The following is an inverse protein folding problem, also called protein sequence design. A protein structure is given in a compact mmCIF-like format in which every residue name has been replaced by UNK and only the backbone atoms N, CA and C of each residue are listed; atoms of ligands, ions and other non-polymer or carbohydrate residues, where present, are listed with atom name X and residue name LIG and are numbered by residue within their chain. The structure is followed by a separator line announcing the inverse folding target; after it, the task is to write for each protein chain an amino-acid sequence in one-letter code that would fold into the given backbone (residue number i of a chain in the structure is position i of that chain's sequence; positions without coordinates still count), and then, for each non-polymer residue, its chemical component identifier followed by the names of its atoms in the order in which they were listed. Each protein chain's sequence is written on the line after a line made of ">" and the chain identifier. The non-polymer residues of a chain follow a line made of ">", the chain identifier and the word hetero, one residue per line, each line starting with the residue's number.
data_IF_184386920253
#
_entry.id   IF_184386920253
#
_cell.length_a   1.000
_cell.length_b   1.000
_cell.length_c   1.000
_cell.angle_alpha   90.00
_cell.angle_beta   90.00
_cell.angle_gamma   90.00
#
_symmetry.space_group_name_H-M   'P 1'
#
loop_
_entity.id
_entity.type
_entity.pdbx_description
1 polymer ?
#
# COMPACT_ATOMS: atom_id res chain seq x y z
N UNK A 1 27.49 -4.42 0.24
CA UNK A 1 25.80 -4.25 0.56
C UNK A 1 25.61 -5.01 1.35
N UNK A 2 24.93 -4.75 2.52
CA UNK A 2 24.34 -6.27 3.46
C UNK A 2 23.54 -7.15 3.04
N UNK A 3 24.13 -8.52 2.77
CA UNK A 3 22.92 -9.54 2.38
C UNK A 3 22.01 -9.50 3.24
N UNK A 4 20.55 -9.68 2.27
CA UNK A 4 19.25 -10.33 2.96
C UNK A 4 19.25 -11.67 3.92
N UNK A 5 18.85 -11.35 4.81
CA UNK A 5 18.38 -13.33 5.84
C UNK A 5 17.40 -14.00 4.96
N UNK A 6 17.64 -15.11 5.40
CA UNK A 6 16.32 -15.33 4.87
C UNK A 6 15.13 -15.07 5.68
N UNK A 7 14.70 -14.54 6.71
CA UNK A 7 13.91 -14.15 7.41
C UNK A 7 13.72 -13.36 7.00
N UNK A 8 13.86 -11.83 6.43
CA UNK A 8 13.71 -11.17 5.35
C UNK A 8 13.28 -10.98 4.34
N UNK A 9 13.78 -12.16 3.74
CA UNK A 9 13.31 -12.85 2.44
C UNK A 9 11.86 -13.24 2.30
N UNK A 10 11.66 -14.16 3.21
CA UNK A 10 10.30 -14.92 3.55
C UNK A 10 9.15 -13.57 4.11
N UNK A 11 9.61 -12.80 5.08
CA UNK A 11 8.80 -11.92 5.53
C UNK A 11 8.43 -10.73 4.73
N UNK A 12 9.01 -10.52 3.48
CA UNK A 12 8.96 -9.69 1.99
C UNK A 12 8.35 -10.63 1.08
N UNK A 13 8.28 -11.28 1.33
CA UNK A 13 7.64 -12.18 -0.04
C UNK A 13 5.93 -12.41 0.88
N UNK A 14 6.01 -12.76 2.01
CA UNK A 14 4.42 -12.55 2.68
C UNK A 14 4.02 -11.53 2.51
N UNK A 15 4.52 -10.32 2.59
CA UNK A 15 3.73 -9.18 2.67
C UNK A 15 3.17 -8.57 1.74
N UNK A 16 4.17 -9.01 0.26
CA UNK A 16 3.78 -9.28 -1.03
C UNK A 16 2.54 -9.96 -1.19
N UNK A 17 2.70 -11.31 -0.96
CA UNK A 17 1.23 -12.63 -1.13
C UNK A 17 0.23 -12.08 -0.34
N UNK A 18 0.36 -11.22 1.26
CA UNK A 18 -1.14 -10.59 1.99
C UNK A 18 -1.40 -9.61 0.96
N UNK A 19 -1.25 -8.37 0.34
CA UNK A 19 -0.91 -7.73 -0.50
C UNK A 19 -2.18 -8.16 -1.63
N UNK A 20 -1.63 -9.01 -2.17
CA UNK A 20 -2.14 -9.82 -2.98
C UNK A 20 -4.10 -10.01 -3.06
N UNK A 21 -3.72 -11.10 -1.41
CA UNK A 21 -4.93 -11.28 -1.21
C UNK A 21 -5.82 -10.40 -0.89
N UNK A 22 -5.22 -9.32 -0.07
CA UNK A 22 -6.23 -8.34 0.44
C UNK A 22 -6.75 -7.30 -0.56
N UNK A 23 -6.65 -7.38 -1.63
CA UNK A 23 -6.76 -6.55 -2.93
C UNK A 23 -8.07 -7.21 -3.81
N UNK A 24 -8.27 -8.66 -2.95
CA UNK A 24 -9.24 -9.26 -3.97
C UNK A 24 -10.60 -9.07 -3.03
N UNK A 25 -10.41 -8.26 -1.75
CA UNK A 25 -11.09 -7.94 -0.89
C UNK A 25 -11.75 -6.62 -1.54
N UNK A 26 -12.75 -6.33 -2.35
CA UNK A 26 -13.02 -5.19 -2.84
C UNK A 26 -14.46 -4.90 -3.25
N UNK A 27 -14.54 -3.38 -2.80
CA UNK A 27 -16.06 -2.78 -3.09
C UNK A 27 -15.84 -2.12 -4.16
N UNK A 28 -16.63 -2.76 -5.52
CA UNK A 28 -16.94 -2.49 -6.81
C UNK A 28 -17.68 -0.73 -6.52
N UNK A 29 -17.20 0.38 -6.65
CA UNK A 29 -17.19 2.07 -6.13
C UNK A 29 -17.70 2.75 -7.36
N UNK A 30 -17.16 2.21 -8.74
CA UNK A 30 -16.72 2.46 -9.96
C UNK A 30 -15.50 2.40 -10.54
N UNK A 31 -14.79 3.62 -10.95
CA UNK A 31 -13.68 3.03 -12.01
C UNK A 31 -12.33 2.85 -10.57
N UNK A 32 -12.18 2.96 -9.90
CA UNK A 32 -11.33 2.60 -8.89
C UNK A 32 -12.27 1.96 -7.70
N UNK A 33 -11.88 0.81 -7.29
CA UNK A 33 -12.66 0.32 -6.23
C UNK A 33 -11.71 0.45 -4.88
N UNK A 34 -12.92 0.25 -3.81
CA UNK A 34 -12.20 0.34 -2.43
C UNK A 34 -11.64 -0.83 -1.83
N UNK A 35 -10.65 -1.28 -1.68
CA UNK A 35 -9.84 -2.64 -1.32
C UNK A 35 -9.28 -2.67 -0.09
N UNK A 36 -8.95 -3.65 0.36
CA UNK A 36 -8.14 -4.48 1.79
C UNK A 36 -6.77 -4.08 1.31
N UNK A 37 -6.24 -3.57 0.10
CA UNK A 37 -4.67 -3.57 -0.40
C UNK A 37 -4.07 -2.80 0.80
N UNK A 38 -4.75 -1.36 0.70
CA UNK A 38 -3.93 -0.58 1.44
C UNK A 38 -3.99 -0.80 2.82
N UNK A 39 -4.63 -1.48 3.69
CA UNK A 39 -4.32 -1.82 5.04
C UNK A 39 -2.97 -2.69 4.61
N UNK A 40 -2.91 -3.79 3.48
CA UNK A 40 -1.51 -4.28 4.01
C UNK A 40 0.16 -3.59 3.46
N UNK A 41 -0.14 -2.43 2.27
CA UNK A 41 1.00 -1.43 2.48
C UNK A 41 1.01 -0.60 3.72
N UNK A 42 0.31 -0.54 4.02
CA UNK A 42 0.59 0.56 5.34
C UNK A 42 1.15 -0.63 6.39
N UNK A 43 1.05 -2.15 6.70
CA UNK A 43 1.37 -3.28 7.65
C UNK A 43 3.37 -3.30 7.27
N UNK A 44 3.25 -2.99 5.85
CA UNK A 44 4.35 -3.57 5.14
C UNK A 44 5.58 -2.72 5.41
N UNK A 45 4.54 -1.05 5.34
CA UNK A 45 5.91 -0.08 5.04
C UNK A 45 6.33 0.05 7.23
N UNK A 46 5.31 -0.27 8.25
CA UNK A 46 5.14 0.30 9.53
C UNK A 46 6.38 -0.94 10.09
N UNK A 47 6.28 -2.57 9.81
CA UNK A 47 6.68 -3.38 10.00
C UNK A 47 8.17 -3.74 9.60
N UNK A 48 7.99 -3.83 7.99
CA UNK A 48 9.30 -4.15 7.59
C UNK A 48 10.41 -3.40 7.25
N UNK A 49 9.71 -1.69 7.61
CA UNK A 49 10.88 -0.78 7.41
C UNK A 49 10.43 -0.23 5.73
N UNK A 50 11.43 1.19 5.04
CA UNK A 50 11.23 1.71 3.90
C UNK A 50 11.72 0.67 2.94
N UNK A 51 13.07 -0.39 3.29
CA UNK A 51 13.16 -1.04 2.16
C UNK A 51 12.58 -1.88 1.79
N UNK A 52 12.34 -2.83 2.82
CA UNK A 52 11.66 -3.85 2.74
C UNK A 52 9.91 -3.80 2.38
N UNK A 53 9.72 -2.87 3.16
CA UNK A 53 8.11 -2.70 2.72
C UNK A 53 7.98 -1.96 1.10
N UNK A 54 8.62 -1.50 0.59
CA UNK A 54 8.68 -0.70 -0.52
C UNK A 54 9.45 -2.18 -1.74
N UNK A 55 9.91 -2.59 -1.41
CA UNK A 55 10.37 -4.39 -2.10
C UNK A 55 9.00 -5.17 -2.60
N UNK A 56 8.24 -5.69 -0.70
CA UNK A 56 7.23 -5.99 -0.96
C UNK A 56 6.22 -5.56 -1.93
N UNK A 57 6.32 -4.53 -1.71
CA UNK A 57 5.10 -3.73 -2.84
C UNK A 57 5.19 -3.97 -4.25
N UNK A 58 6.82 -3.70 -4.29
CA UNK A 58 7.29 -4.17 -5.43
C UNK A 58 7.21 -5.29 -6.35
N UNK A 59 7.24 -6.52 -5.44
CA UNK A 59 6.87 -7.95 -5.75
C UNK A 59 5.71 -7.99 -6.30
N UNK A 60 4.59 -7.70 -5.41
CA UNK A 60 3.25 -7.42 -5.62
C UNK A 60 2.57 -6.75 -7.13
N UNK A 61 3.57 -5.60 -7.96
CA UNK A 61 3.12 -4.90 -8.72
C UNK A 61 3.69 -5.84 -9.93
N UNK A 62 4.56 -6.56 -9.50
CA UNK A 62 5.69 -7.35 -10.71
C UNK A 62 5.18 -8.65 -11.14
N UNK A 63 4.60 -9.10 -9.78
CA UNK A 63 3.80 -10.43 -10.06
C UNK A 63 2.37 -10.27 -10.81
N UNK A 64 1.74 -8.91 -10.38
CA UNK A 64 0.59 -8.66 -11.87
C UNK A 64 0.82 -8.18 -12.84
N UNK A 65 2.50 -7.58 -13.22
CA UNK A 65 2.54 -7.52 -14.39
C UNK A 65 2.69 -8.77 -15.12
N UNK A 66 3.57 -9.37 -14.89
CA UNK A 66 3.56 -11.03 -15.01
C UNK A 66 2.54 -11.60 -15.27
N UNK A 67 1.38 -11.55 -15.16
CA UNK A 67 0.09 -11.99 -15.44
C UNK A 67 -0.72 -12.77 -14.57
N UNK A 68 0.17 -12.80 -13.40
CA UNK A 68 -0.83 -13.27 -11.86
C UNK A 68 -1.86 -12.36 -11.50
N UNK A 69 -2.88 -12.91 -11.68
CA UNK A 69 -4.36 -12.33 -11.29
C UNK A 69 -4.49 -11.79 -9.56
N UNK A 70 -3.42 -10.82 -9.13
CA UNK A 70 -3.21 -10.06 -8.11
C UNK A 70 -3.96 -8.75 -8.11
N UNK A 71 -3.78 -8.18 -8.56
CA UNK A 71 -4.30 -7.40 -9.22
C UNK A 71 -6.08 -6.97 -8.48
N UNK A 72 -6.59 -5.91 -7.75
CA UNK A 72 -8.24 -5.61 -7.56
C UNK A 72 -9.15 -6.79 -8.76
N UNK A 73 -10.12 -7.32 -8.33
CA UNK A 73 -11.06 -8.09 -8.50
C UNK A 73 -10.16 -9.50 -9.71
N UNK A 74 -9.27 -9.82 -9.95
CA UNK A 74 -8.34 -10.52 -10.45
C UNK A 74 -8.14 -10.31 -11.50
N UNK A 75 -7.83 -9.46 -11.22
CA UNK A 75 -7.27 -8.69 -13.06
C UNK A 75 -5.65 -8.56 -13.03
N UNK A 76 -4.87 -8.73 -14.21
CA UNK A 76 -3.41 -8.64 -14.13
C UNK A 76 -3.24 -8.29 -15.69
N UNK A 77 -2.01 -8.50 -15.88
CA UNK A 77 -0.80 -7.89 -17.02
C UNK A 77 -0.80 -6.03 -17.07
N UNK A 78 0.26 -6.13 -17.94
CA UNK A 78 0.36 -4.46 -17.54
C UNK A 78 -0.54 -3.70 -18.63
N UNK A 79 -1.35 -3.83 -18.94
CA UNK A 79 -2.75 -3.18 -19.32
C UNK A 79 -3.19 -2.80 -18.40
N UNK A 80 -3.84 -2.73 -17.14
CA UNK A 80 -4.15 -2.56 -15.51
C UNK A 80 -3.39 -1.21 -15.32
N UNK A 81 -2.24 -1.32 -15.30
CA UNK A 81 -1.59 0.20 -15.08
C UNK A 81 -1.32 0.83 -15.82
N UNK A 82 -1.64 1.09 -17.40
CA UNK A 82 -2.26 1.58 -18.11
C UNK A 82 -3.90 2.51 -17.85
N UNK A 83 -4.60 1.56 -16.92
CA UNK A 83 -5.35 1.72 -16.53
C UNK A 83 -6.10 2.78 -15.61
N UNK A 84 -7.17 2.79 -15.10
CA UNK A 84 -7.47 4.35 -14.19
C UNK A 84 -7.30 3.62 -12.67
N UNK A 85 -6.42 2.38 -12.48
CA UNK A 85 -6.12 2.58 -11.07
C UNK A 85 -4.11 2.06 -11.13
N UNK A 86 -3.53 2.15 -12.27
CA UNK A 86 -2.32 2.21 -12.22
C UNK A 86 -1.34 3.24 -10.92
N UNK A 87 -1.39 4.24 -11.37
CA UNK A 87 -1.07 5.40 -10.25
C UNK A 87 -1.18 4.81 -8.78
N UNK A 88 -2.33 4.06 -8.80
CA UNK A 88 -2.48 3.96 -7.08
C UNK A 88 -1.31 1.98 -6.56
N UNK A 89 -1.75 1.71 -7.84
CA UNK A 89 -0.95 0.65 -7.75
C UNK A 89 0.44 0.80 -7.83
N UNK A 90 1.46 1.80 -8.41
CA UNK A 90 2.33 2.62 -8.48
C UNK A 90 2.64 2.64 -7.08
N UNK A 91 1.74 3.81 -6.27
CA UNK A 91 1.56 4.45 -5.52
C UNK A 91 1.27 4.02 -3.74
N UNK A 92 1.38 2.37 -3.99
CA UNK A 92 1.53 0.95 -3.08
C UNK A 92 3.27 1.33 -2.85
N UNK A 93 3.83 1.07 -3.80
CA UNK A 93 5.46 1.38 -3.24
C UNK A 93 6.30 2.61 -2.75
N UNK A 94 5.24 3.47 -2.84
CA UNK A 94 6.07 5.00 -2.50
C UNK A 94 5.11 5.25 -0.98
N UNK A 95 4.18 4.66 -1.05
CA UNK A 95 3.33 4.53 0.47
C UNK A 95 4.03 3.44 1.70
N UNK A 96 4.18 2.37 1.39
CA UNK A 96 4.93 1.80 1.71
C UNK A 96 6.67 2.06 2.16
N UNK A 97 7.20 2.62 1.11
CA UNK A 97 8.50 3.38 1.54
C UNK A 97 8.47 4.62 2.56
N UNK A 98 7.64 5.30 2.14
CA UNK A 98 7.31 6.70 2.73
C UNK A 98 6.79 6.62 4.64
N UNK A 99 6.06 5.16 4.45
CA UNK A 99 5.54 4.88 5.93
C UNK A 99 6.63 4.41 6.90
N UNK A 100 7.44 3.61 6.08
CA UNK A 100 8.11 2.87 7.11
C UNK A 100 9.83 3.49 7.14
N UNK A 101 9.80 4.84 6.31
CA UNK A 101 10.68 5.86 6.62
C UNK A 101 10.60 6.54 7.72
N UNK A 102 9.16 6.95 7.56
CA UNK A 102 8.90 7.82 8.74
C UNK A 102 8.95 7.31 10.14
N UNK A 103 8.53 6.10 10.34
CA UNK A 103 7.98 5.27 11.38
C UNK A 103 9.39 4.48 11.75
N UNK A 104 11.14 4.73 10.84
CA UNK A 104 12.10 4.02 11.65
C UNK A 104 12.46 5.26 12.12
N UNK A 105 12.44 6.79 11.20
CA UNK A 105 13.05 8.37 11.99
C UNK A 105 12.85 8.38 12.70
N UNK A 106 11.37 8.17 13.02
CA UNK A 106 10.63 9.38 14.41
C UNK A 106 10.28 8.52 15.62
N UNK A 107 10.41 6.74 15.14
CA UNK A 107 10.21 5.84 16.42
C UNK A 107 9.16 5.27 16.34
N UNK A 108 8.51 4.27 16.95
CA UNK A 108 7.59 3.72 16.89
C UNK A 108 6.32 4.26 18.09
N UNK A 109 6.24 5.35 18.10
CA UNK A 109 5.00 6.11 19.05
C UNK A 109 3.77 6.27 18.31
N UNK A 110 2.97 5.77 19.00
CA UNK A 110 1.35 5.61 18.64
C UNK A 110 0.92 6.90 17.61
N UNK A 111 1.27 8.10 18.10
CA UNK A 111 0.93 9.16 17.16
C UNK A 111 1.97 9.45 15.90
N UNK A 112 3.42 8.83 15.69
CA UNK A 112 3.88 8.85 14.67
C UNK A 112 3.52 7.50 13.59
N UNK A 113 3.15 6.71 14.01
CA UNK A 113 2.05 5.47 13.09
C UNK A 113 1.43 6.15 12.41
N UNK A 114 0.81 6.83 13.02
CA UNK A 114 -0.36 7.77 12.40
C UNK A 114 -0.31 8.01 11.33
N UNK A 115 0.41 9.37 11.84
CA UNK A 115 1.17 10.55 10.75
C UNK A 115 1.65 10.05 9.96
N UNK A 116 2.59 9.15 10.16
CA UNK A 116 3.17 8.07 8.69
C UNK A 116 2.24 7.29 7.50
N UNK A 117 1.33 6.90 8.31
CA UNK A 117 0.08 6.21 8.02
C UNK A 117 -0.93 7.28 7.25
N UNK A 118 -0.86 8.41 7.52
CA UNK A 118 -1.43 9.53 6.95
C UNK A 118 -0.70 10.21 6.10
N UNK A 119 0.84 10.57 5.92
CA UNK A 119 1.59 10.81 4.91
C UNK A 119 1.50 9.68 3.82
N UNK A 120 1.78 8.28 4.27
CA UNK A 120 2.12 7.19 2.97
C UNK A 120 0.08 7.17 2.33
N UNK A 121 -0.66 7.43 3.07
CA UNK A 121 -2.35 7.94 2.57
C UNK A 121 -2.20 8.83 1.14
N UNK A 122 -1.83 10.24 2.12
CA UNK A 122 -1.60 11.15 1.50
C UNK A 122 -0.82 11.13 -0.24
N UNK A 123 0.12 10.31 0.07
CA UNK A 123 1.31 10.29 -1.33
C UNK A 123 0.32 9.23 -2.38
N UNK A 124 0.05 7.87 -1.55
CA UNK A 124 -0.89 6.74 -2.41
C UNK A 124 -2.12 7.55 -3.14
N UNK A 125 -2.59 8.44 -2.54
CA UNK A 125 -4.05 8.95 -3.06
C UNK A 125 -3.34 10.43 -4.01
N UNK A 126 -2.67 10.61 -3.73
CA UNK A 126 -2.13 11.97 -4.48
C UNK A 126 -1.37 11.43 -5.86
N UNK A 127 -0.24 10.13 -6.12
CA UNK A 127 0.06 9.94 -7.44
C UNK A 127 -1.09 9.19 -8.10
N UNK A 128 -2.23 8.36 -7.26
CA UNK A 128 -3.48 7.79 -8.15
C UNK A 128 -4.08 8.73 -8.64
N UNK A 129 -4.76 9.61 -7.80
CA UNK A 129 -5.51 10.85 -8.38
C UNK A 129 -5.00 11.21 -9.82
N UNK A 130 -3.68 12.13 -9.57
CA UNK A 130 -3.13 12.54 -10.53
C UNK A 130 -2.98 11.74 -11.52
N UNK A 131 -2.92 10.23 -11.87
CA UNK A 131 -2.27 8.98 -12.90
C UNK A 131 -4.25 8.92 -12.97
N UNK A 132 -5.39 9.12 -11.91
CA UNK A 132 -6.41 9.02 -12.69
C UNK A 132 -7.19 10.06 -13.96
N UNK A 133 -6.74 11.12 -13.48
CA UNK A 133 -7.02 12.74 -14.45
C UNK A 133 -6.58 12.46 -15.49
N UNK A 134 -5.22 12.11 -15.55
CA UNK A 134 -4.28 11.82 -17.02
C UNK A 134 -5.09 10.62 -17.83
N UNK A 135 -5.27 9.40 -16.99
CA UNK A 135 -5.91 8.15 -17.95
C UNK A 135 -7.48 8.45 -17.96
N UNK A 136 -8.20 9.25 -17.72
CA UNK A 136 -9.54 9.30 -17.93
C UNK A 136 -10.16 10.69 -18.36
N UNK A 137 -8.95 11.49 -18.24
CA UNK A 137 -9.57 13.05 -19.02
C UNK A 137 -10.39 13.59 -18.54
N UNK A 138 -10.24 13.47 -16.83
CA UNK A 138 -11.21 14.08 -15.93
C UNK A 138 -10.46 15.51 -15.06
N UNK A 139 -11.70 16.07 -14.74
CA UNK A 139 -11.00 17.44 -13.65
C UNK A 139 -10.28 17.36 -12.62
N UNK A 140 -10.52 17.98 -12.23
CA UNK A 140 -9.86 17.64 -10.00
C UNK A 140 -10.65 17.67 -9.62
N UNK A 141 -11.63 18.24 -9.58
CA UNK A 141 -12.99 18.36 -8.65
C UNK A 141 -13.90 16.83 -8.86
N UNK A 142 -13.79 16.35 -9.77
CA UNK A 142 -14.54 15.38 -10.51
C UNK A 142 -13.63 14.08 -9.92
N UNK A 143 -12.07 14.20 -10.14
CA UNK A 143 -11.13 13.05 -10.03
C UNK A 143 -11.55 12.94 -8.27
N UNK A 144 -11.52 14.31 -7.19
CA UNK A 144 -11.79 14.17 -6.06
C UNK A 144 -12.82 13.40 -5.12
N UNK A 145 -14.11 13.67 -6.30
CA UNK A 145 -15.02 12.91 -5.48
C UNK A 145 -15.46 11.65 -5.56
N UNK A 146 -14.89 10.83 -6.77
CA UNK A 146 -14.82 10.01 -7.43
C UNK A 146 -13.84 8.73 -6.68
N UNK A 147 -12.33 9.72 -6.39
CA UNK A 147 -11.10 8.83 -5.95
C UNK A 147 -10.92 9.11 -4.54
N UNK A 148 -11.05 9.90 -4.03
CA UNK A 148 -10.78 10.49 -2.47
C UNK A 148 -12.15 10.38 -1.37
N UNK A 149 -13.32 10.98 -1.93
CA UNK A 149 -14.33 11.61 -0.96
C UNK A 149 -14.94 9.53 -0.76
N UNK A 150 -15.35 8.59 -1.85
CA UNK A 150 -15.55 7.42 -0.96
C UNK A 150 -14.76 6.69 -0.33
N UNK A 151 -13.75 7.00 -0.36
CA UNK A 151 -12.54 5.77 0.09
C UNK A 151 -12.22 6.55 1.85
N UNK A 152 -12.16 7.78 1.97
CA UNK A 152 -12.02 9.16 3.40
C UNK A 152 -12.38 7.88 4.43
N UNK A 153 -13.60 6.99 4.59
CA UNK A 153 -14.22 6.18 6.01
C UNK A 153 -13.61 5.41 5.96
N UNK A 154 -13.24 4.18 4.65
CA UNK A 154 -12.58 2.84 5.30
C UNK A 154 -11.27 3.20 4.98
N UNK A 155 -10.76 4.09 4.71
CA UNK A 155 -9.26 4.46 5.09
C UNK A 155 -8.91 4.96 6.56
N UNK A 156 -9.39 5.50 6.84
CA UNK A 156 -9.81 5.58 8.18
C UNK A 156 -9.76 4.64 9.25
N UNK A 157 -10.78 3.93 8.85
CA UNK A 157 -10.97 2.70 9.82
C UNK A 157 -9.74 1.57 9.68
N UNK A 158 -8.87 1.42 8.60
CA UNK A 158 -7.87 0.35 7.92
C UNK A 158 -6.99 0.99 9.12
N UNK A 159 -6.08 2.48 8.99
CA UNK A 159 -5.08 3.24 9.45
C UNK A 159 -5.36 2.62 10.98
N UNK A 160 -6.61 2.83 11.64
CA UNK A 160 -6.92 2.80 12.85
C UNK A 160 -6.45 1.00 13.29
N UNK A 161 -6.90 0.40 12.62
CA UNK A 161 -6.86 -1.29 12.91
C UNK A 161 -5.54 -1.46 12.47
N UNK A 162 -4.82 -0.62 11.44
CA UNK A 162 -3.17 -1.17 11.25
C UNK A 162 -2.51 -0.16 12.12
N UNK A 163 -2.56 0.91 13.27
CA UNK A 163 -2.15 1.22 14.30
C UNK A 163 -1.62 0.14 15.40
N UNK A 164 -3.15 -0.58 15.41
CA UNK A 164 -3.19 -1.41 16.33
C UNK A 164 -2.96 -2.36 16.11
N UNK A 165 -2.51 -3.26 15.17
CA UNK A 165 -1.92 -4.06 14.56
C UNK A 165 0.04 -3.92 14.78
N UNK A 166 0.34 -2.80 14.56
CA UNK A 166 2.14 -2.33 14.28
C UNK A 166 2.23 -2.41 15.55
N UNK A 167 1.32 -1.80 16.76
CA UNK A 167 2.12 -1.48 17.87
C UNK A 167 1.89 -3.26 18.74
N UNK A 168 1.32 -4.22 18.44
CA UNK A 168 1.47 -5.56 18.65
C UNK A 168 2.10 -6.50 18.08
N UNK A 169 2.77 -6.03 17.11
CA UNK A 169 3.62 -6.98 15.50
C UNK A 169 4.96 -6.37 16.19
N UNK A 170 4.71 -4.93 15.98
CA UNK A 170 6.38 -4.56 16.20
C UNK A 170 7.51 -5.29 16.97
N UNK A 171 6.62 -5.56 17.62
CA UNK A 171 7.99 -5.86 19.33
C UNK A 171 8.34 -6.84 18.98
N UNK A 172 7.65 -8.10 18.61
CA UNK A 172 8.18 -9.34 18.20
C UNK A 172 8.78 -9.60 16.83
N UNK A 173 8.57 -8.82 15.95
CA UNK A 173 9.22 -8.44 14.73
C UNK A 173 10.40 -7.76 14.76
N UNK A 174 10.84 -7.01 15.31
CA UNK A 174 11.98 -6.31 15.75
C UNK A 174 12.55 -6.96 15.91
N UNK A 175 12.84 -8.09 16.79
CA UNK A 175 13.70 -9.09 17.10
C UNK A 175 14.41 -10.03 16.17
N UNK A 176 14.08 -10.13 14.88
CA UNK A 176 14.01 -10.90 14.04
C UNK A 176 14.80 -9.98 12.95
N UNK A 177 14.34 -8.90 12.42
CA UNK A 177 14.69 -7.97 11.38
C UNK A 177 15.96 -6.32 12.08
N UNK A 178 16.55 -7.20 12.57
CA UNK A 178 18.25 -6.60 12.52
C UNK A 178 19.08 -6.24 11.60
#
# INVERSE_FOLDING_TARGET
>A
MRKLTVFEMCITAFFAALTAVLTQIAIPIGPVPITLGTFSVFLAGALLGAKLGAVSQAIYVLLGIIGVPVFSSFRAGVGVLFGPTGGYIAGYILAAGLVGFLVKRYGNKFYVIILAMLAGYCAYTFTGTCWYMYSMETGVAEALMVCVVPFIPGDVLKIILAVVLVRRLNPVLQKYLK
#
